data_IF_131251524257
#
_entry.id   IF_131251524257
#
_cell.length_a   1.000
_cell.length_b   1.000
_cell.length_c   1.000
_cell.angle_alpha   90.00
_cell.angle_beta   90.00
_cell.angle_gamma   90.00
#
_symmetry.space_group_name_H-M   'P 1'
#
loop_
_entity.id
_entity.type
_entity.pdbx_description
1 polymer ?
#
# COMPACT_ATOMS: atom_id res chain seq x y z
N UNK A 1 -57.35 -54.10 15.40
CA UNK A 1 -55.62 -54.47 14.70
C UNK A 1 -55.80 -53.79 13.56
N UNK A 2 -56.77 -54.45 12.31
CA UNK A 2 -57.04 -54.07 11.10
C UNK A 2 -57.27 -52.01 10.97
N UNK A 3 -57.65 -51.48 11.47
CA UNK A 3 -57.45 -50.11 11.57
C UNK A 3 -56.54 -49.37 11.60
N UNK A 4 -55.64 -49.87 12.41
CA UNK A 4 -54.05 -49.61 12.75
C UNK A 4 -53.05 -49.68 11.72
N UNK A 5 -53.21 -50.88 11.34
CA UNK A 5 -52.25 -51.08 10.21
C UNK A 5 -52.42 -50.47 8.45
N UNK A 6 -53.94 -49.89 8.88
CA UNK A 6 -54.21 -49.05 7.66
C UNK A 6 -53.79 -47.98 7.99
N UNK A 7 -53.77 -47.33 8.70
CA UNK A 7 -53.66 -45.76 9.28
C UNK A 7 -51.76 -45.68 9.29
N UNK A 8 -51.09 -47.07 9.87
CA UNK A 8 -49.40 -46.55 9.72
C UNK A 8 -49.06 -46.77 7.69
N UNK A 9 -49.97 -47.61 7.15
CA UNK A 9 -49.47 -47.44 6.07
C UNK A 9 -49.70 -46.31 4.89
N UNK A 10 -50.92 -45.52 5.19
CA UNK A 10 -51.45 -43.94 5.19
C UNK A 10 -50.11 -43.29 5.74
N UNK A 11 -50.18 -43.20 6.89
CA UNK A 11 -48.94 -41.97 7.32
C UNK A 11 -47.38 -42.25 6.81
N UNK A 12 -46.87 -43.71 6.04
CA UNK A 12 -46.30 -43.95 5.95
C UNK A 12 -45.67 -43.20 4.32
N UNK A 13 -46.78 -43.46 3.43
CA UNK A 13 -47.01 -43.09 2.02
C UNK A 13 -46.94 -41.39 2.33
N UNK A 14 -47.80 -41.07 3.35
CA UNK A 14 -47.81 -39.36 3.60
C UNK A 14 -46.09 -38.55 3.80
N UNK A 15 -45.60 -39.52 4.39
CA UNK A 15 -43.98 -39.14 4.86
C UNK A 15 -43.33 -39.24 3.23
N UNK A 16 -43.54 -40.53 2.95
CA UNK A 16 -42.54 -40.63 1.78
C UNK A 16 -43.13 -39.53 0.52
N UNK A 17 -44.24 -38.86 0.31
CA UNK A 17 -44.72 -37.91 -0.39
C UNK A 17 -44.20 -36.83 0.04
N UNK A 18 -43.97 -36.49 1.44
CA UNK A 18 -43.78 -35.27 1.50
C UNK A 18 -42.02 -35.16 1.78
N UNK A 19 -41.57 -36.28 1.82
CA UNK A 19 -40.21 -36.40 1.72
C UNK A 19 -39.28 -35.87 0.79
N UNK A 20 -40.36 -36.31 -0.43
CA UNK A 20 -40.09 -36.26 -2.18
C UNK A 20 -40.01 -34.69 -2.46
N UNK A 21 -41.43 -34.25 -2.21
CA UNK A 21 -41.70 -32.65 -2.00
C UNK A 21 -40.74 -31.70 -1.46
N UNK A 22 -40.32 -32.05 -0.28
CA UNK A 22 -39.15 -31.41 0.46
C UNK A 22 -37.72 -31.16 -0.57
N UNK A 23 -37.39 -32.65 -1.12
CA UNK A 23 -36.32 -32.80 -1.78
C UNK A 23 -36.22 -32.21 -3.09
N UNK A 24 -37.21 -32.07 -3.57
CA UNK A 24 -37.61 -30.99 -5.14
C UNK A 24 -37.59 -29.47 -4.58
N UNK A 25 -38.00 -29.10 -3.48
CA UNK A 25 -38.36 -27.74 -3.23
C UNK A 25 -36.69 -27.54 -3.17
N UNK A 26 -35.93 -28.22 -1.68
CA UNK A 26 -34.79 -27.86 -1.62
C UNK A 26 -33.50 -28.09 -2.86
N UNK A 27 -33.46 -28.33 -4.10
CA UNK A 27 -33.06 -28.43 -4.57
C UNK A 27 -33.64 -27.24 -5.76
N UNK A 28 -34.46 -26.97 -5.86
CA UNK A 28 -35.27 -25.78 -6.67
C UNK A 28 -34.59 -24.46 -6.06
N UNK A 29 -34.56 -24.22 -4.52
CA UNK A 29 -33.90 -23.78 -3.62
C UNK A 29 -32.57 -23.51 -4.19
N UNK A 30 -31.94 -24.32 -3.97
CA UNK A 30 -30.26 -24.57 -4.06
C UNK A 30 -29.65 -24.20 -5.74
N UNK A 31 -30.46 -24.42 -6.50
CA UNK A 31 -30.73 -23.76 -8.31
C UNK A 31 -30.81 -22.07 -8.50
N UNK A 32 -32.45 -21.68 -7.72
CA UNK A 32 -32.17 -20.43 -7.61
C UNK A 32 -31.30 -19.70 -6.78
N UNK A 33 -30.58 -19.98 -5.91
CA UNK A 33 -29.51 -19.30 -4.93
C UNK A 33 -28.06 -19.74 -6.37
N UNK A 34 -27.63 -20.66 -7.17
CA UNK A 34 -26.69 -20.79 -7.60
C UNK A 34 -26.81 -19.87 -9.03
N UNK A 35 -27.94 -19.65 -8.88
CA UNK A 35 -28.54 -18.83 -10.45
C UNK A 35 -28.47 -17.38 -9.50
N UNK A 36 -29.07 -16.74 -8.43
CA UNK A 36 -28.92 -15.44 -7.92
C UNK A 36 -27.54 -14.87 -7.72
N UNK A 37 -26.63 -15.88 -7.37
CA UNK A 37 -25.23 -15.56 -7.25
C UNK A 37 -23.94 -15.49 -8.20
N UNK A 38 -24.84 -16.11 -9.47
CA UNK A 38 -23.99 -16.14 -10.87
C UNK A 38 -24.47 -14.90 -11.78
N UNK A 39 -25.67 -14.26 -11.41
CA UNK A 39 -26.03 -13.20 -11.74
C UNK A 39 -25.41 -11.87 -11.55
N UNK A 40 -25.58 -11.72 -9.50
CA UNK A 40 -24.84 -10.95 -9.10
C UNK A 40 -23.36 -10.67 -9.70
N UNK A 41 -22.14 -11.95 -9.34
CA UNK A 41 -21.48 -12.02 -9.95
C UNK A 41 -21.09 -11.31 -11.85
N UNK A 42 -21.94 -11.77 -12.61
CA UNK A 42 -21.86 -11.14 -13.78
C UNK A 42 -22.17 -9.71 -13.67
N UNK A 43 -22.95 -8.79 -13.03
CA UNK A 43 -23.25 -7.88 -12.71
C UNK A 43 -22.18 -6.87 -12.02
N UNK A 44 -21.38 -7.72 -11.31
CA UNK A 44 -20.51 -6.86 -10.81
C UNK A 44 -19.56 -6.84 -11.32
N UNK A 45 -18.89 -8.10 -12.38
CA UNK A 45 -18.38 -8.01 -13.40
C UNK A 45 -17.82 -6.98 -14.54
N UNK A 46 -19.67 -6.85 -15.00
CA UNK A 46 -19.94 -5.75 -16.19
C UNK A 46 -19.52 -4.74 -15.45
N UNK A 47 -20.15 -4.05 -14.28
CA UNK A 47 -19.57 -3.01 -13.44
C UNK A 47 -17.88 -2.55 -13.80
N UNK A 48 -17.24 -3.76 -13.38
CA UNK A 48 -15.90 -3.37 -12.90
C UNK A 48 -15.37 -3.38 -14.53
N UNK A 49 -15.99 -4.03 -15.77
CA UNK A 49 -15.24 -3.54 -17.23
C UNK A 49 -15.47 -2.12 -17.88
N UNK A 50 -17.06 -1.83 -17.31
CA UNK A 50 -17.39 0.06 -17.97
C UNK A 50 -16.78 0.95 -17.35
N UNK A 51 -16.50 0.60 -15.92
CA UNK A 51 -16.00 1.45 -15.05
C UNK A 51 -14.57 2.57 -15.48
N UNK A 52 -14.43 3.79 -15.40
CA UNK A 52 -13.21 4.57 -14.84
C UNK A 52 -12.59 3.93 -13.83
N UNK A 53 -12.97 3.71 -12.92
CA UNK A 53 -12.85 2.72 -11.59
C UNK A 53 -11.70 2.13 -11.92
N UNK A 54 -12.23 1.00 -12.62
CA UNK A 54 -11.60 -0.18 -13.12
C UNK A 54 -10.24 -0.13 -13.84
N UNK A 55 -10.05 0.69 -14.55
CA UNK A 55 -8.75 1.48 -15.06
C UNK A 55 -7.87 2.31 -13.87
N UNK A 56 -8.28 3.00 -13.20
CA UNK A 56 -7.63 3.53 -12.61
C UNK A 56 -6.97 2.70 -11.17
N UNK A 57 -7.84 1.95 -10.51
CA UNK A 57 -7.57 1.45 -8.76
C UNK A 57 -6.60 -0.07 -9.18
N UNK A 58 -6.18 -0.58 -10.69
CA UNK A 58 -5.35 -1.43 -10.66
C UNK A 58 -4.08 -0.30 -10.58
N UNK A 59 -4.04 0.71 -11.24
CA UNK A 59 -2.77 1.37 -11.51
C UNK A 59 -2.63 1.94 -10.03
N UNK A 60 -3.31 2.57 -9.13
CA UNK A 60 -3.33 3.14 -8.02
C UNK A 60 -2.53 2.16 -7.11
N UNK A 61 -2.99 0.71 -7.36
CA UNK A 61 -2.82 -0.43 -6.18
C UNK A 61 -1.34 -0.21 -6.59
N UNK A 62 -0.85 -1.08 -8.07
CA UNK A 62 0.04 -1.27 -8.44
C UNK A 62 1.41 -0.14 -7.97
N UNK A 63 1.14 1.61 -7.91
CA UNK A 63 1.58 2.33 -7.70
C UNK A 63 1.83 2.34 -6.12
N UNK A 64 0.79 2.04 -5.10
CA UNK A 64 1.06 2.22 -3.93
C UNK A 64 2.22 0.85 -3.24
N UNK A 65 2.51 -0.75 -4.34
CA UNK A 65 3.41 -1.72 -4.40
C UNK A 65 4.25 -0.87 -4.67
N UNK A 66 4.84 -0.45 -5.95
CA UNK A 66 6.05 -0.14 -5.82
C UNK A 66 7.00 0.77 -4.98
N UNK A 67 6.01 2.12 -4.92
CA UNK A 67 6.62 2.79 -3.88
C UNK A 67 7.09 2.57 -2.60
N UNK A 68 6.26 0.90 -2.07
CA UNK A 68 6.52 0.49 -0.61
C UNK A 68 7.99 -0.17 -1.09
N UNK A 69 8.29 -0.70 -2.36
CA UNK A 69 9.74 -1.46 -2.46
C UNK A 69 10.85 -0.40 -2.65
N UNK A 70 10.02 0.94 -3.18
CA UNK A 70 11.38 2.13 -3.30
C UNK A 70 11.39 2.68 -1.65
N UNK A 71 10.53 3.02 -0.87
CA UNK A 71 10.17 3.09 0.28
C UNK A 71 11.39 2.46 1.14
N UNK A 72 11.44 0.74 1.03
CA UNK A 72 12.06 -0.12 1.77
C UNK A 72 13.42 -0.39 0.76
N UNK A 73 14.07 0.21 -0.12
CA UNK A 73 15.04 0.05 -0.55
C UNK A 73 16.15 1.43 -0.06
N UNK A 74 15.03 2.56 -0.43
CA UNK A 74 15.38 3.87 0.30
C UNK A 74 15.86 3.82 1.54
N UNK A 75 14.91 3.76 2.86
CA UNK A 75 14.97 3.36 3.93
C UNK A 75 16.77 2.96 4.23
N UNK A 76 17.26 1.08 3.97
CA UNK A 76 18.07 0.77 3.90
C UNK A 76 19.35 1.21 3.37
N UNK A 77 18.81 2.30 2.17
CA UNK A 77 20.07 3.22 1.64
C UNK A 77 20.94 3.93 2.41
N UNK A 78 19.51 4.61 3.04
CA UNK A 78 19.94 6.27 3.95
C UNK A 78 20.85 5.82 5.13
N UNK A 79 20.07 4.12 5.47
CA UNK A 79 20.60 3.96 6.88
C UNK A 79 22.08 2.99 7.00
N UNK A 80 22.80 2.39 5.31
CA UNK A 80 24.42 2.35 5.10
C UNK A 80 24.70 3.40 5.14
N UNK A 81 24.56 4.73 4.42
CA UNK A 81 25.07 5.98 4.55
C UNK A 81 25.12 6.62 5.42
N UNK A 82 24.47 6.73 6.28
CA UNK A 82 24.57 7.30 7.25
C UNK A 82 25.35 6.61 8.53
N UNK A 83 25.53 5.25 8.50
CA UNK A 83 26.32 4.28 9.11
C UNK A 83 27.68 4.32 8.59
N UNK A 84 27.96 5.17 7.40
CA UNK A 84 29.18 5.03 6.62
C UNK A 84 30.11 5.92 7.24
N UNK A 85 31.67 5.22 7.75
CA UNK A 85 32.81 6.04 7.66
C UNK A 85 32.91 6.97 6.82
N UNK A 86 32.90 8.52 6.14
CA UNK A 86 33.53 8.65 4.91
C UNK A 86 35.04 9.52 5.93
N UNK A 87 35.86 9.06 4.32
CA UNK A 87 37.62 9.65 4.44
C UNK A 87 37.03 11.08 4.17
N UNK A 88 37.85 11.59 5.14
CA UNK A 88 37.95 13.21 5.34
C UNK A 88 39.07 13.69 4.45
N UNK A 89 40.05 12.54 3.42
CA UNK A 89 40.99 13.60 2.88
C UNK A 89 40.06 13.58 1.37
N UNK A 90 39.95 14.98 0.79
CA UNK A 90 38.59 15.54 -0.35
C UNK A 90 39.39 15.26 -1.77
N UNK A 91 40.60 14.57 -1.78
CA UNK A 91 41.30 14.68 -2.93
C UNK A 91 41.18 13.57 -3.91
N UNK A 92 40.56 12.30 -3.05
CA UNK A 92 40.20 11.37 -3.53
C UNK A 92 38.96 11.52 -3.95
N UNK A 93 38.27 11.42 -5.26
CA UNK A 93 36.56 11.36 -5.52
C UNK A 93 35.98 12.26 -5.72
N UNK A 94 34.39 11.76 -5.87
CA UNK A 94 33.25 12.47 -5.79
C UNK A 94 33.30 12.73 -3.92
N UNK A 95 32.65 14.10 -3.59
CA UNK A 95 32.61 14.71 -2.17
C UNK A 95 31.80 13.90 -1.38
N UNK A 96 31.83 13.29 -0.25
CA UNK A 96 30.35 12.43 0.31
C UNK A 96 29.22 13.19 0.86
N UNK A 97 29.25 14.76 0.99
CA UNK A 97 28.32 15.65 0.87
C UNK A 97 27.02 15.65 -0.82
N UNK A 98 28.07 15.20 -1.85
CA UNK A 98 27.18 14.93 -2.74
C UNK A 98 26.21 13.24 -2.65
N UNK A 99 26.49 12.56 -2.23
CA UNK A 99 26.22 11.58 -1.32
C UNK A 99 25.16 11.83 -0.73
N UNK A 100 24.98 12.11 0.16
CA UNK A 100 24.26 13.31 1.04
C UNK A 100 23.13 13.86 0.68
N UNK A 101 23.75 14.37 -0.09
CA UNK A 101 22.43 15.43 -0.97
C UNK A 101 21.59 14.66 -1.84
N UNK A 102 22.22 14.15 -2.84
CA UNK A 102 21.51 13.11 -3.71
C UNK A 102 20.33 11.98 -3.11
N UNK A 103 20.75 11.50 -1.79
CA UNK A 103 19.99 10.61 -0.69
C UNK A 103 18.88 11.69 -0.44
N UNK A 104 18.81 12.98 0.43
CA UNK A 104 17.93 13.67 0.79
C UNK A 104 16.89 13.75 -0.67
N UNK A 105 17.60 14.19 -1.87
CA UNK A 105 16.37 14.71 -2.93
C UNK A 105 15.63 12.99 -3.33
N UNK A 106 16.41 11.53 -2.99
CA UNK A 106 15.43 10.79 -3.29
C UNK A 106 14.47 10.65 -2.76
N UNK A 107 14.84 10.95 -0.97
CA UNK A 107 13.57 11.31 -0.08
C UNK A 107 12.63 11.45 0.10
N UNK A 108 12.82 13.02 -0.69
CA UNK A 108 12.04 14.31 -0.35
C UNK A 108 11.01 13.71 -1.72
N UNK A 109 11.41 13.40 -2.95
CA UNK A 109 10.70 12.52 -4.70
C UNK A 109 9.60 11.23 -3.86
N UNK A 110 10.21 10.37 -2.38
CA UNK A 110 9.17 9.75 -2.36
C UNK A 110 8.07 10.02 -1.39
N UNK A 111 8.50 11.16 -0.48
CA UNK A 111 7.68 11.64 0.47
C UNK A 111 6.29 12.60 -0.79
N UNK A 112 6.89 13.31 -2.00
CA UNK A 112 5.40 13.71 -2.38
C UNK A 112 4.83 12.74 -3.69
N UNK A 113 5.51 11.87 -4.00
CA UNK A 113 5.03 10.36 -4.43
C UNK A 113 3.56 9.62 -3.17
N UNK A 114 4.09 9.75 -1.86
CA UNK A 114 3.27 9.43 -1.21
C UNK A 114 1.99 9.87 -0.71
N UNK A 115 2.06 11.57 -1.01
CA UNK A 115 1.55 12.59 -0.67
C UNK A 115 0.27 12.37 -2.31
N UNK A 116 0.96 12.39 -3.61
CA UNK A 116 -0.03 12.07 -4.61
C UNK A 116 -0.48 10.90 -4.47
N UNK A 117 0.28 9.88 -4.20
CA UNK A 117 -0.76 8.48 -4.33
C UNK A 117 -1.88 8.19 -2.83
N UNK A 118 -1.75 9.00 -1.97
CA UNK A 118 -2.57 9.66 -0.71
C UNK A 118 -3.74 9.80 -0.93
N UNK A 119 -3.58 11.25 -2.09
CA UNK A 119 -4.63 11.90 -3.07
C UNK A 119 -5.55 10.80 -3.80
N UNK A 120 -4.62 10.37 -4.77
CA UNK A 120 -5.58 9.40 -5.93
C UNK A 120 -6.24 8.36 -5.04
N UNK A 121 -5.77 7.67 -3.83
CA UNK A 121 -6.79 7.08 -3.34
C UNK A 121 -7.95 7.47 -2.52
N UNK A 122 -7.57 8.84 -1.98
CA UNK A 122 -8.56 9.57 -1.42
C UNK A 122 -9.96 9.82 -2.63
N UNK A 123 -9.27 10.18 -3.47
CA UNK A 123 -10.48 10.79 -4.88
C UNK A 123 -11.10 9.64 -5.57
N UNK A 124 -10.58 8.52 -5.08
CA UNK A 124 -11.61 7.05 -5.56
C UNK A 124 -12.93 6.83 -5.10
N UNK A 125 -13.29 7.76 -3.71
CA UNK A 125 -14.17 8.10 -3.14
C UNK A 125 -15.30 8.48 -3.87
N UNK A 126 -16.44 8.48 -4.65
CA UNK A 126 -17.15 9.30 -5.12
C UNK A 126 -17.70 10.49 -4.12
N UNK A 127 -18.51 11.74 -4.47
CA UNK A 127 -19.00 12.39 -3.72
C UNK A 127 -19.99 11.94 -3.49
N UNK A 128 -20.91 11.83 -2.51
CA UNK A 128 -21.92 11.23 -1.95
C UNK A 128 -23.39 11.59 -2.85
N UNK A 129 -23.17 12.55 -3.63
CA UNK A 129 -24.83 13.23 -4.41
C UNK A 129 -24.66 13.17 -5.95
N UNK A 130 -24.25 12.61 -6.38
CA UNK A 130 -24.40 12.52 -7.98
C UNK A 130 -25.27 11.40 -8.56
N UNK A 131 -26.58 11.88 -8.67
CA UNK A 131 -28.02 11.24 -8.97
C UNK A 131 -27.62 10.43 -10.64
N UNK A 132 -26.61 10.94 -11.19
CA UNK A 132 -26.40 9.79 -12.30
C UNK A 132 -25.76 9.34 -12.61
N UNK A 133 -24.73 8.69 -11.21
CA UNK A 133 -23.58 7.33 -10.87
C UNK A 133 -24.06 6.19 -10.19
N UNK A 134 -25.39 6.41 -10.16
CA UNK A 134 -25.79 5.22 -8.57
C UNK A 134 -25.63 3.63 -9.70
N UNK A 135 -25.61 3.73 -10.74
CA UNK A 135 -26.10 2.21 -11.36
C UNK A 135 -24.16 1.73 -11.05
N UNK A 136 -23.34 1.90 -10.74
CA UNK A 136 -21.42 1.82 -10.48
C UNK A 136 -21.46 2.02 -8.72
N UNK A 137 -22.18 1.49 -8.15
CA UNK A 137 -22.14 1.38 -6.48
C UNK A 137 -21.66 0.20 -5.71
N UNK A 138 -22.45 -1.05 -6.35
CA UNK A 138 -21.58 -2.33 -5.73
C UNK A 138 -20.40 -2.69 -5.68
N UNK A 139 -19.57 -2.83 -6.74
CA UNK A 139 -17.95 -3.13 -7.12
C UNK A 139 -17.37 -2.28 -6.21
N UNK A 140 -17.57 -1.08 -6.29
CA UNK A 140 -16.66 0.39 -5.99
C UNK A 140 -17.09 0.10 -4.24
N UNK A 141 -18.25 -0.01 -3.54
CA UNK A 141 -18.26 -0.30 -1.85
C UNK A 141 -17.90 -1.08 -1.47
N UNK A 142 -17.12 -2.78 -2.66
CA UNK A 142 -16.59 -3.72 -2.16
C UNK A 142 -15.01 -3.11 -1.98
N UNK A 143 -14.59 -2.10 -3.09
CA UNK A 143 -13.04 -2.44 -3.16
C UNK A 143 -12.59 -1.02 -2.50
N UNK A 144 -13.39 -0.11 -2.39
CA UNK A 144 -13.13 1.19 -1.62
C UNK A 144 -12.16 1.07 -0.45
N UNK A 145 -12.97 0.63 0.36
CA UNK A 145 -12.39 0.08 1.64
C UNK A 145 -10.88 -0.74 1.78
N UNK A 146 -10.56 -1.72 0.44
CA UNK A 146 -8.97 -1.91 0.70
C UNK A 146 -8.14 -0.87 0.41
N UNK A 147 -8.32 0.32 -0.64
CA UNK A 147 -8.01 1.09 -0.73
C UNK A 147 -7.37 2.24 0.34
N UNK A 148 -8.54 2.50 1.28
CA UNK A 148 -8.66 3.05 2.75
C UNK A 148 -7.99 2.45 3.43
N UNK A 149 -7.36 1.02 3.57
CA UNK A 149 -6.83 0.69 4.19
C UNK A 149 -5.17 0.59 4.30
N UNK A 150 -5.19 0.94 2.74
CA UNK A 150 -3.45 1.58 2.28
C UNK A 150 -3.22 3.09 3.25
N UNK A 151 -4.42 3.57 3.31
CA UNK A 151 -3.76 5.04 3.99
C UNK A 151 -3.32 4.86 5.16
N UNK A 152 -3.64 4.42 6.69
CA UNK A 152 -2.52 3.88 7.42
C UNK A 152 -1.10 3.97 6.82
N UNK A 153 -0.44 2.67 6.24
CA UNK A 153 0.52 1.96 5.77
C UNK A 153 1.61 3.43 5.01
N UNK A 154 0.35 3.98 4.25
CA UNK A 154 1.38 5.05 3.66
C UNK A 154 1.34 6.25 4.47
N UNK A 155 0.69 6.58 5.73
CA UNK A 155 1.39 7.02 6.43
C UNK A 155 2.52 6.59 7.44
N UNK A 156 2.44 5.66 7.56
CA UNK A 156 3.68 4.90 8.46
C UNK A 156 5.03 5.15 7.80
N UNK A 157 5.15 5.15 5.97
CA UNK A 157 6.28 4.81 5.43
C UNK A 157 6.64 6.33 5.29
N UNK A 158 5.94 7.09 5.33
CA UNK A 158 5.98 8.71 5.21
C UNK A 158 6.75 9.26 6.41
N UNK A 159 6.48 8.80 7.88
CA UNK A 159 6.77 8.62 9.03
C UNK A 159 8.62 7.79 8.87
N UNK A 160 8.52 6.83 8.47
CA UNK A 160 10.02 6.37 8.49
C UNK A 160 10.61 7.35 6.87
N UNK A 161 10.19 7.74 6.17
CA UNK A 161 11.28 8.36 5.35
C UNK A 161 11.61 9.59 6.20
N UNK A 162 10.51 10.21 6.42
CA UNK A 162 11.08 11.46 7.18
C UNK A 162 12.17 11.39 8.47
N UNK A 163 12.02 9.90 8.90
CA UNK A 163 12.95 9.31 9.90
C UNK A 163 15.09 9.52 9.68
N UNK A 164 14.34 8.53 8.60
CA UNK A 164 15.40 8.46 7.07
C UNK A 164 16.06 9.59 6.69
N UNK A 165 15.13 10.58 6.69
CA UNK A 165 16.05 12.01 5.61
C UNK A 165 16.64 12.53 7.49
N UNK A 166 16.06 12.70 8.71
CA UNK A 166 16.25 13.20 9.84
C UNK A 166 18.26 12.58 10.05
N UNK A 167 18.38 11.20 9.92
CA UNK A 167 19.55 10.59 10.09
C UNK A 167 20.38 11.12 8.93
N UNK A 168 19.92 11.09 7.95
CA UNK A 168 20.52 11.85 6.54
C UNK A 168 21.36 12.92 7.36
N UNK A 169 20.23 13.94 7.58
CA UNK A 169 20.99 15.37 7.47
C UNK A 169 21.68 15.25 8.94
N UNK A 170 21.50 14.50 9.89
CA UNK A 170 22.54 14.30 10.99
C UNK A 170 23.84 14.03 10.64
N UNK A 171 23.72 12.52 10.07
CA UNK A 171 25.87 12.28 9.32
C UNK A 171 25.67 13.63 8.45
N UNK A 172 25.44 13.98 7.64
CA UNK A 172 26.04 15.25 6.54
C UNK A 172 26.56 16.17 7.38
N UNK A 173 25.29 16.81 8.84
CA UNK A 173 25.91 17.58 9.82
C UNK A 173 27.59 16.97 10.53
N UNK A 174 27.34 16.06 10.89
CA UNK A 174 28.67 15.52 11.67
C UNK A 174 29.61 15.07 10.77
N UNK A 175 29.80 14.86 9.43
CA UNK A 175 30.88 15.01 8.68
C UNK A 175 31.37 16.29 8.21
N UNK A 176 30.08 17.39 7.69
CA UNK A 176 30.45 18.58 7.84
C UNK A 176 31.26 19.36 8.36
N UNK A 177 31.22 19.31 10.22
CA UNK A 177 31.76 19.60 11.49
C UNK A 177 33.08 18.94 11.60
N UNK A 178 33.07 17.60 11.53
CA UNK A 178 34.26 16.80 11.24
C UNK A 178 35.46 17.26 10.11
N UNK A 179 34.85 17.49 9.04
CA UNK A 179 35.60 17.98 7.85
C UNK A 179 36.40 19.54 8.62
N UNK A 180 35.66 20.41 9.40
CA UNK A 180 36.05 21.78 9.37
C UNK A 180 36.62 21.71 10.74
N UNK A 181 36.88 20.81 10.86
CA UNK A 181 37.67 21.01 12.54
C UNK A 181 38.92 19.92 11.65
N UNK A 182 39.23 19.21 11.25
CA UNK A 182 40.36 18.83 10.22
C UNK A 182 41.03 19.86 9.63
N UNK A 183 40.03 20.95 8.48
CA UNK A 183 40.44 22.18 8.36
C UNK A 183 41.60 23.16 8.58
N UNK A 184 40.56 23.19 10.48
CA UNK A 184 41.37 24.09 11.10
C UNK A 184 42.58 23.59 11.84
N UNK A 185 42.62 21.92 12.17
CA UNK A 185 44.01 21.44 12.44
C UNK A 185 45.20 21.34 11.62
N UNK A 186 45.15 22.03 10.08
CA UNK A 186 45.65 22.23 8.69
C UNK A 186 46.41 23.25 8.73
N UNK A 187 45.18 24.50 8.80
CA UNK A 187 45.63 25.48 8.99
C UNK A 187 46.39 26.27 10.21
N UNK A 188 46.15 25.19 11.40
CA UNK A 188 47.90 25.50 12.46
C UNK A 188 48.84 25.04 12.47
N UNK A 189 48.48 24.07 11.62
CA UNK A 189 49.73 23.64 10.99
C UNK A 189 51.42 23.54 10.47
N UNK A 190 50.44 24.25 9.44
CA UNK A 190 51.62 25.45 8.67
C UNK A 190 52.11 26.30 9.39
N UNK A 191 52.12 27.43 9.94
CA UNK A 191 52.61 28.41 10.91
C UNK A 191 53.81 28.22 11.65
N UNK A 192 54.10 26.99 12.48
CA UNK A 192 55.21 26.78 13.12
C UNK A 192 56.25 26.26 12.34
N UNK A 193 56.23 26.14 10.56
CA UNK A 193 57.61 25.75 10.31
C UNK A 193 58.60 26.49 9.30
N UNK A 194 58.47 27.83 9.76
CA UNK A 194 58.81 29.04 9.46
C UNK A 194 59.90 29.86 10.28
N UNK A 195 60.90 29.30 11.73
CA UNK A 195 61.52 29.74 12.52
C UNK A 195 63.12 28.73 12.74
N UNK A 196 64.27 28.40 11.42
CA UNK A 196 65.32 28.05 11.45
C UNK A 196 65.88 28.24 9.99
N UNK A 197 66.49 29.66 9.78
CA UNK A 197 67.33 29.34 8.91
C UNK A 197 68.28 30.52 9.80
#
# INVERSE_FOLDING_TARGET
MLVSKTAEATAKRDLETKAKELEAEEANISDERIRFEAERLIEFYNELASDKFAKEAPTIMQNFLSHGDSCGECESEALKIAAQDFDLDYTSGPSPLTIFNSMMDKLDRLQDEAIELKTRISDLDPPGNDEENKESTAARTQIIPLFKACLPVLRARTANLAMAQQLIEGAKENYSMALHLKMLEMDDSDDYDSEDD
#
